data_IF_363320091882
#
_entry.id   IF_363320091882
#
_cell.length_a   1.000
_cell.length_b   1.000
_cell.length_c   1.000
_cell.angle_alpha   90.00
_cell.angle_beta   90.00
_cell.angle_gamma   90.00
#
_symmetry.space_group_name_H-M   'P 1'
#
loop_
_entity.id
_entity.type
_entity.pdbx_description
1 polymer ?
#
# COMPACT_ATOMS: atom_id res chain seq x y z
N UNK A 1 13.47 -13.36 3.14
CA UNK A 1 11.85 -14.09 2.99
C UNK A 1 11.24 -12.66 3.57
N UNK A 2 11.16 -12.25 4.55
CA UNK A 2 10.16 -10.61 5.07
C UNK A 2 10.76 -9.33 4.17
N UNK A 3 11.60 -9.52 3.05
CA UNK A 3 11.40 -8.17 2.21
C UNK A 3 10.97 -8.93 0.78
N UNK A 4 10.61 -10.01 0.89
CA UNK A 4 10.13 -10.63 -0.54
C UNK A 4 8.16 -10.55 -0.22
N UNK A 5 8.42 -10.88 0.88
CA UNK A 5 6.74 -10.65 0.68
C UNK A 5 5.88 -9.64 1.41
N UNK A 6 6.79 -8.32 1.46
CA UNK A 6 6.86 -7.01 1.58
C UNK A 6 6.49 -6.52 -0.18
N UNK A 7 7.68 -6.82 -0.38
CA UNK A 7 7.44 -6.64 -1.98
C UNK A 7 6.16 -6.92 -2.92
N UNK A 8 6.16 -8.20 -2.38
CA UNK A 8 4.73 -9.06 -3.01
C UNK A 8 3.49 -8.54 -2.56
N UNK A 9 3.53 -8.12 -1.13
CA UNK A 9 2.27 -7.23 -1.04
C UNK A 9 2.33 -5.85 -1.60
N UNK A 10 2.85 -4.70 -1.67
CA UNK A 10 2.80 -4.08 -2.28
C UNK A 10 2.80 -3.96 -3.93
N UNK A 11 3.53 -5.06 -4.18
CA UNK A 11 3.02 -5.58 -5.91
C UNK A 11 1.45 -6.24 -6.01
N UNK A 12 1.09 -6.20 -5.12
CA UNK A 12 -0.97 -6.49 -5.08
C UNK A 12 -1.51 -5.30 -5.23
N UNK A 13 -0.91 -4.37 -4.80
CA UNK A 13 -2.16 -3.07 -4.62
C UNK A 13 -1.65 -2.55 -6.53
N UNK A 14 -2.98 -2.27 -6.36
CA UNK A 14 -3.63 -1.48 -7.51
C UNK A 14 -2.96 0.47 -7.50
N UNK A 15 -2.37 0.32 -8.56
CA UNK A 15 -2.12 2.02 -8.48
C UNK A 15 -3.22 2.61 -8.70
N UNK A 16 -3.10 4.04 -7.97
CA UNK A 16 -4.01 4.78 -7.57
C UNK A 16 -5.14 4.77 -6.00
N UNK A 17 -6.00 4.82 -5.23
CA UNK A 17 -6.78 4.64 -4.48
C UNK A 17 -6.97 3.37 -4.14
N UNK A 18 -7.32 2.71 -3.04
CA UNK A 18 -7.80 1.70 -2.81
C UNK A 18 -8.54 1.69 -1.19
N UNK A 19 -9.46 0.78 -0.99
CA UNK A 19 -10.04 0.55 0.43
C UNK A 19 -9.42 -0.66 0.94
N UNK A 20 -8.97 -0.89 2.25
CA UNK A 20 -8.86 -1.95 3.06
C UNK A 20 -9.13 -2.53 4.55
N UNK A 21 -8.19 -3.07 4.93
CA UNK A 21 -7.95 -3.36 6.89
C UNK A 21 -7.12 -3.81 7.14
N UNK A 22 -6.89 -3.04 8.35
CA UNK A 22 -5.33 -3.36 8.45
C UNK A 22 -5.48 -3.39 10.33
N UNK A 23 -5.70 -4.39 11.72
CA UNK A 23 -5.74 -4.39 12.38
C UNK A 23 -7.15 -4.19 13.16
N UNK A 24 -8.17 -4.49 12.54
CA UNK A 24 -9.31 -4.35 12.63
C UNK A 24 -9.97 -2.37 12.41
N UNK A 25 -8.87 -1.98 11.73
CA UNK A 25 -9.51 -0.70 10.98
C UNK A 25 -9.33 -0.63 10.03
N UNK A 26 -10.13 0.39 9.60
CA UNK A 26 -10.36 0.58 8.12
C UNK A 26 -9.25 1.67 7.10
N UNK A 27 -8.71 1.47 6.73
CA UNK A 27 -7.75 2.10 5.84
C UNK A 27 -8.25 2.75 4.38
N UNK A 28 -8.14 3.86 4.03
CA UNK A 28 -8.26 4.41 2.16
C UNK A 28 -6.09 4.31 1.96
N UNK A 29 -5.73 3.69 1.20
CA UNK A 29 -4.58 3.39 0.74
C UNK A 29 -4.39 4.28 -0.67
N UNK A 30 -3.82 4.75 -0.83
CA UNK A 30 -3.28 5.61 -2.06
C UNK A 30 -1.63 5.12 -2.67
N UNK A 31 -1.49 3.88 -3.61
CA UNK A 31 -0.50 3.69 -4.44
C UNK A 31 -0.22 5.17 -5.66
N UNK A 32 1.11 4.88 -5.75
CA UNK A 32 1.78 6.10 -6.78
C UNK A 32 3.14 5.53 -7.16
N UNK A 33 3.08 4.92 -8.44
CA UNK A 33 4.19 4.70 -8.74
C UNK A 33 4.96 5.59 -9.73
N UNK A 34 6.42 5.43 -10.06
CA UNK A 34 6.78 6.70 -10.72
C UNK A 34 6.48 5.91 -12.03
N UNK A 35 6.90 6.57 -13.30
CA UNK A 35 6.62 6.58 -15.03
C UNK A 35 7.85 5.48 -15.16
N UNK A 36 9.55 5.86 -14.59
CA UNK A 36 10.66 4.88 -14.50
C UNK A 36 10.29 3.84 -13.72
N UNK A 37 9.62 3.30 -13.30
CA UNK A 37 9.41 2.59 -12.63
C UNK A 37 10.36 2.10 -11.07
N UNK A 38 11.29 3.32 -10.77
CA UNK A 38 11.90 3.21 -10.02
C UNK A 38 11.76 3.59 -7.93
N UNK A 39 10.41 4.30 -8.31
CA UNK A 39 10.10 4.35 -6.75
C UNK A 39 8.91 4.39 -6.95
N UNK A 40 8.31 3.44 -5.76
CA UNK A 40 7.00 3.78 -5.45
C UNK A 40 6.27 4.40 -3.87
N UNK A 41 5.80 5.35 -4.03
CA UNK A 41 5.08 5.58 -2.78
C UNK A 41 3.76 4.98 -2.01
N UNK A 42 3.46 5.04 -1.24
CA UNK A 42 2.56 4.03 -0.56
C UNK A 42 1.97 5.45 0.37
N UNK A 43 0.95 6.17 0.36
CA UNK A 43 0.06 6.48 1.70
C UNK A 43 -1.13 6.41 2.43
N UNK A 44 -1.27 5.50 3.63
CA UNK A 44 -2.52 5.19 3.66
C UNK A 44 -2.59 6.01 5.04
N UNK A 45 -4.14 6.18 4.73
CA UNK A 45 -4.86 6.86 6.51
C UNK A 45 -5.94 6.23 7.15
N UNK A 46 -6.14 5.59 7.67
CA UNK A 46 -7.16 5.59 8.57
C UNK A 46 -8.43 6.34 8.54
N UNK A 47 -9.56 5.76 8.11
CA UNK A 47 -11.03 6.35 7.56
C UNK A 47 -12.04 6.90 8.90
N UNK A 48 -11.65 5.94 9.98
CA UNK A 48 -12.04 6.79 11.34
C UNK A 48 -11.15 7.09 12.10
N UNK A 49 -10.39 7.72 12.36
CA UNK A 49 -9.26 7.93 13.33
C UNK A 49 -7.90 8.74 12.13
N UNK A 50 -6.96 8.95 13.20
CA UNK A 50 -5.69 9.81 12.79
C UNK A 50 -4.82 9.30 12.04
N UNK A 51 -4.31 7.74 12.58
CA UNK A 51 -3.30 6.72 11.88
C UNK A 51 -3.50 6.98 10.64
N UNK A 52 -1.69 7.34 10.51
CA UNK A 52 -1.58 7.01 9.09
C UNK A 52 0.16 6.33 8.95
N UNK A 53 0.22 5.58 7.65
CA UNK A 53 1.26 4.48 7.14
C UNK A 53 2.08 5.51 5.70
N UNK A 54 3.10 5.62 5.89
CA UNK A 54 3.90 6.75 4.79
C UNK A 54 4.70 6.31 4.68
N UNK A 55 5.12 5.67 2.97
CA UNK A 55 6.58 5.22 2.70
C UNK A 55 7.17 5.63 1.63
N UNK A 56 8.20 5.66 0.91
CA UNK A 56 8.77 5.31 -0.50
C UNK A 56 9.52 4.57 -0.53
N UNK A 57 9.72 3.20 -1.34
CA UNK A 57 10.28 2.44 -1.47
C UNK A 57 11.11 2.38 -3.12
N UNK A 58 12.22 2.38 -3.16
CA UNK A 58 13.11 2.71 -4.17
C UNK A 58 14.15 1.53 -5.18
N UNK A 59 13.88 1.55 -6.21
CA UNK A 59 14.65 0.46 -6.68
C UNK A 59 15.73 0.66 -7.20
N UNK A 60 16.76 0.38 -6.69
CA UNK A 60 18.51 0.63 -7.02
C UNK A 60 19.05 -0.04 -7.98
N UNK A 61 19.90 0.88 -8.93
CA UNK A 61 19.94 0.43 -10.29
C UNK A 61 20.74 -1.61 -10.28
N UNK A 62 21.54 -1.91 -9.11
CA UNK A 62 22.11 -3.23 -8.87
C UNK A 62 20.72 -4.41 -8.61
N UNK A 63 19.77 -4.09 -8.53
CA UNK A 63 18.49 -5.03 -8.24
C UNK A 63 18.37 -5.44 -7.30
N UNK A 64 18.60 -4.13 -5.93
CA UNK A 64 18.13 -4.16 -4.22
C UNK A 64 16.60 -3.15 -4.47
N UNK A 65 16.03 -3.09 -3.05
CA UNK A 65 15.19 -1.97 -2.97
C UNK A 65 15.78 -1.39 -1.59
N UNK A 66 14.84 -0.11 -0.99
CA UNK A 66 15.35 0.80 0.05
C UNK A 66 14.01 1.13 0.16
N UNK A 67 13.85 0.86 1.26
CA UNK A 67 12.66 1.34 2.12
C UNK A 67 12.68 2.46 2.54
N UNK A 68 11.95 3.73 2.51
CA UNK A 68 11.82 5.18 3.40
C UNK A 68 10.89 5.82 3.99
N UNK A 69 10.29 4.80 5.23
CA UNK A 69 9.13 5.30 6.24
C UNK A 69 9.12 6.78 6.77
N UNK A 70 7.87 7.83 6.13
CA UNK A 70 7.73 9.18 6.62
C UNK A 70 7.65 9.51 7.67
N UNK A 71 8.76 9.35 9.17
CA UNK A 71 8.21 10.04 10.12
C UNK A 71 7.73 8.91 10.99
N UNK A 72 8.21 7.53 10.79
CA UNK A 72 7.63 6.54 11.25
C UNK A 72 8.31 5.02 11.62
N UNK A 73 8.21 4.27 12.31
CA UNK A 73 9.27 3.38 12.67
C UNK A 73 9.27 1.94 11.82
N UNK A 74 9.80 1.45 11.32
CA UNK A 74 9.49 0.85 9.66
C UNK A 74 8.91 -0.30 9.82
N UNK A 75 9.28 -1.14 11.65
CA UNK A 75 8.47 -1.87 12.07
C UNK A 75 6.71 -1.80 12.05
N UNK A 76 6.14 -0.59 11.86
CA UNK A 76 4.59 -0.45 12.10
C UNK A 76 4.82 -0.36 10.15
N UNK A 77 5.59 -0.25 9.18
CA UNK A 77 5.37 0.00 7.73
C UNK A 77 4.87 -1.32 7.44
N UNK A 78 6.66 -1.79 8.13
CA UNK A 78 6.14 -3.97 7.48
C UNK A 78 5.24 -3.98 7.83
N UNK A 79 4.56 -3.98 9.61
CA UNK A 79 3.44 -4.63 9.95
C UNK A 79 1.99 -4.67 9.01
N UNK A 80 2.30 -3.13 8.97
CA UNK A 80 0.92 -2.51 7.96
C UNK A 80 0.61 -3.54 6.39
N UNK A 81 2.30 -3.56 5.80
CA UNK A 81 1.84 -4.44 4.53
C UNK A 81 1.42 -5.42 4.54
N UNK A 82 2.73 -6.14 5.61
CA UNK A 82 1.95 -8.22 5.78
C UNK A 82 0.94 -8.09 5.89
N UNK A 83 0.03 -7.24 6.81
CA UNK A 83 -1.43 -7.34 7.34
C UNK A 83 -2.50 -6.56 7.33
N UNK A 84 -2.31 -5.94 5.95
CA UNK A 84 -3.43 -5.11 4.76
C UNK A 84 -4.18 -6.07 4.29
N UNK A 85 -5.60 -6.31 4.08
CA UNK A 85 -6.40 -6.88 3.59
C UNK A 85 -7.09 -6.19 2.91
N UNK A 86 -7.57 -6.37 1.67
CA UNK A 86 -8.51 -5.82 0.75
C UNK A 86 -9.40 -6.40 1.02
N UNK A 87 -10.91 -6.18 0.85
CA UNK A 87 -11.98 -6.70 1.11
C UNK A 87 -12.47 -7.06 -0.70
N UNK A 88 -11.87 -6.59 -1.57
CA UNK A 88 -11.48 -7.65 -2.93
C UNK A 88 -10.53 -8.72 -3.70
N UNK A 89 -9.70 -8.93 -2.75
CA UNK A 89 -8.82 -9.96 -2.59
C UNK A 89 -8.96 -11.27 -2.23
N UNK A 90 -10.54 -11.24 -1.74
CA UNK A 90 -10.90 -12.74 -1.87
C UNK A 90 -11.73 -12.74 -3.24
N UNK A 91 -11.61 -13.71 -3.77
CA UNK A 91 -12.19 -13.62 -5.02
C UNK A 91 -13.46 -13.67 -5.70
N UNK A 92 -14.00 -13.56 -6.61
CA UNK A 92 -14.97 -13.44 -7.56
C UNK A 92 -16.12 -11.93 -7.55
N UNK A 93 -16.05 -11.11 -8.26
CA UNK A 93 -17.16 -10.89 -8.86
C UNK A 93 -18.26 -10.09 -8.10
N UNK A 94 -17.79 -8.75 -7.95
CA UNK A 94 -19.30 -7.61 -8.36
C UNK A 94 -18.90 -6.55 -8.15
N UNK A 95 -19.40 -5.89 -9.23
CA UNK A 95 -18.75 -4.33 -10.01
C UNK A 95 -19.25 -3.49 -8.46
N UNK A 96 -17.79 -2.56 -8.56
CA UNK A 96 -18.40 -1.21 -7.50
C UNK A 96 -17.53 -0.26 -8.69
N UNK A 97 -18.23 0.06 -9.65
CA UNK A 97 -17.95 1.17 -10.32
C UNK A 97 -18.00 2.57 -9.43
N UNK A 98 -16.89 3.59 -9.35
CA UNK A 98 -17.19 4.75 -8.86
C UNK A 98 -17.70 6.01 -10.01
N UNK A 99 -18.52 6.38 -9.51
CA UNK A 99 -19.16 7.21 -10.62
C UNK A 99 -18.09 8.01 -10.89
N UNK A 100 -17.79 8.88 -12.38
CA UNK A 100 -17.31 9.80 -12.21
C UNK A 100 -17.89 11.05 -12.02
N UNK A 101 -17.37 12.42 -11.33
CA UNK A 101 -18.16 13.32 -11.51
C UNK A 101 -18.88 13.75 -12.82
N UNK A 102 -20.02 14.48 -13.03
CA UNK A 102 -20.22 14.76 -14.23
C UNK A 102 -20.53 16.38 -14.30
#
# INVERSE_FOLDING_TARGET
MENDDFERALGALADGYSEGWFAGRRYGVTVRRSPDGRRTSLFARELAGNDFISFNLYRTAIGGTVLKPCEMAANKVTAFMLGFARPDLHGEGRAGGVPAPG
#
